data_IF_990069384736
#
_entry.id   IF_990069384736
#
_cell.length_a   1.000
_cell.length_b   1.000
_cell.length_c   1.000
_cell.angle_alpha   90.00
_cell.angle_beta   90.00
_cell.angle_gamma   90.00
#
_symmetry.space_group_name_H-M   'P 1'
#
loop_
_entity.id
_entity.type
_entity.pdbx_description
1 polymer ?
#
# COMPACT_ATOMS: atom_id res chain seq x y z
N UNK A 1 19.41 -61.74 -10.39
CA UNK A 1 19.66 -60.87 -10.14
C UNK A 1 20.39 -59.78 -10.71
N UNK A 2 20.23 -59.77 -12.24
CA UNK A 2 21.49 -58.84 -12.97
C UNK A 2 21.06 -57.74 -13.60
N UNK A 3 19.55 -57.86 -13.73
CA UNK A 3 18.73 -57.02 -14.37
C UNK A 3 18.40 -55.61 -13.88
N UNK A 4 18.18 -55.55 -12.67
CA UNK A 4 18.23 -54.11 -11.39
C UNK A 4 18.87 -53.71 -11.27
N UNK A 5 20.64 -53.81 -11.52
CA UNK A 5 21.73 -53.39 -11.22
C UNK A 5 22.45 -52.42 -12.47
N UNK A 6 21.99 -52.94 -12.97
CA UNK A 6 22.21 -52.11 -14.89
C UNK A 6 21.16 -50.77 -14.80
N UNK A 7 19.66 -50.81 -14.21
CA UNK A 7 18.93 -49.74 -14.34
C UNK A 7 19.30 -48.82 -13.38
N UNK A 8 19.95 -48.93 -12.29
CA UNK A 8 20.26 -48.30 -11.30
C UNK A 8 21.65 -47.51 -11.52
N UNK A 9 22.42 -48.30 -12.21
CA UNK A 9 23.67 -47.26 -12.70
C UNK A 9 23.39 -46.14 -13.62
N UNK A 10 22.34 -46.48 -14.61
CA UNK A 10 22.05 -45.78 -15.45
C UNK A 10 21.46 -44.48 -15.19
N UNK A 11 20.67 -45.05 -14.55
CA UNK A 11 19.79 -43.44 -13.57
C UNK A 11 21.07 -42.46 -12.86
N UNK A 12 21.96 -43.22 -12.28
CA UNK A 12 22.78 -41.92 -11.31
C UNK A 12 24.01 -41.38 -12.78
N UNK A 13 24.17 -42.24 -13.58
CA UNK A 13 25.19 -41.06 -14.79
C UNK A 13 24.50 -40.08 -15.38
N UNK A 14 23.02 -40.21 -15.24
CA UNK A 14 22.16 -39.39 -15.93
C UNK A 14 22.18 -38.05 -15.46
N UNK A 15 22.11 -38.36 -13.52
CA UNK A 15 21.91 -37.34 -12.72
C UNK A 15 23.36 -36.73 -12.45
N UNK A 16 24.00 -36.95 -12.70
CA UNK A 16 25.50 -36.62 -12.27
C UNK A 16 25.69 -35.47 -13.75
N UNK A 17 25.92 -35.76 -14.77
CA UNK A 17 26.21 -35.08 -16.23
C UNK A 17 24.89 -33.72 -15.63
N UNK A 18 23.92 -34.05 -15.01
CA UNK A 18 22.98 -32.14 -15.17
C UNK A 18 23.67 -31.33 -14.32
N UNK A 19 24.10 -32.06 -13.67
CA UNK A 19 24.24 -30.86 -12.26
C UNK A 19 26.00 -30.17 -12.58
N UNK A 20 26.39 -30.67 -13.58
CA UNK A 20 27.53 -29.92 -14.03
C UNK A 20 27.58 -29.13 -15.24
N UNK A 21 26.51 -28.85 -15.50
CA UNK A 21 25.99 -28.50 -16.72
C UNK A 21 25.28 -26.90 -16.28
N UNK A 22 24.52 -26.83 -15.03
CA UNK A 22 24.04 -25.78 -14.17
C UNK A 22 24.55 -24.67 -13.83
N UNK A 23 25.82 -25.41 -13.26
CA UNK A 23 27.01 -24.49 -12.77
C UNK A 23 27.65 -23.54 -13.42
N UNK A 24 27.95 -24.01 -14.47
CA UNK A 24 28.44 -23.25 -15.87
C UNK A 24 28.08 -21.99 -16.22
N UNK A 25 26.42 -22.26 -15.84
CA UNK A 25 25.57 -20.80 -16.81
C UNK A 25 25.49 -19.67 -15.34
N UNK A 26 25.52 -20.12 -14.13
CA UNK A 26 25.66 -18.86 -12.95
C UNK A 26 26.61 -18.15 -12.89
N UNK A 27 27.61 -18.36 -13.21
CA UNK A 27 29.19 -17.89 -13.16
C UNK A 27 29.31 -16.75 -14.05
N UNK A 28 28.47 -16.40 -14.98
CA UNK A 28 28.58 -15.16 -15.86
C UNK A 28 27.28 -14.13 -15.45
N UNK A 29 26.58 -13.53 -14.71
CA UNK A 29 25.98 -13.03 -14.44
C UNK A 29 26.44 -11.95 -13.40
N UNK A 30 27.35 -11.97 -12.85
CA UNK A 30 27.98 -10.72 -11.68
C UNK A 30 28.69 -9.68 -12.37
N UNK A 31 28.21 -8.62 -11.95
CA UNK A 31 28.98 -7.49 -11.86
C UNK A 31 28.00 -6.51 -12.28
N UNK A 32 27.02 -5.86 -11.51
CA UNK A 32 26.56 -4.91 -11.75
C UNK A 32 27.05 -4.07 -9.99
N UNK A 33 27.51 -3.09 -10.15
CA UNK A 33 27.72 -2.07 -8.90
C UNK A 33 26.51 -1.57 -8.42
N UNK A 34 26.08 -1.32 -7.13
CA UNK A 34 25.41 -0.45 -7.22
C UNK A 34 25.71 0.88 -6.60
N UNK A 35 25.28 2.06 -7.29
CA UNK A 35 25.11 3.00 -6.93
C UNK A 35 24.93 3.93 -5.77
N UNK A 36 25.66 4.68 -5.29
CA UNK A 36 24.93 5.25 -3.47
C UNK A 36 23.94 6.19 -4.22
N UNK A 37 22.71 6.31 -3.42
CA UNK A 37 21.50 7.64 -3.40
C UNK A 37 21.83 7.95 -2.40
N UNK A 38 22.35 9.48 -2.24
CA UNK A 38 22.21 9.96 -1.05
C UNK A 38 21.37 10.10 -0.19
N UNK A 39 21.49 9.67 1.58
CA UNK A 39 20.54 10.03 2.58
C UNK A 39 19.71 10.96 2.53
N UNK A 40 18.70 11.31 2.19
CA UNK A 40 17.88 12.68 2.71
C UNK A 40 16.99 12.57 3.96
N UNK A 41 17.96 13.07 4.95
CA UNK A 41 17.05 13.29 6.39
C UNK A 41 16.08 13.79 6.44
N UNK A 42 14.96 13.13 7.14
CA UNK A 42 13.72 13.26 7.94
C UNK A 42 13.80 13.85 8.96
N UNK A 43 13.09 14.74 9.46
CA UNK A 43 12.92 15.35 10.53
C UNK A 43 11.14 15.93 10.53
N UNK A 44 10.87 14.49 11.95
CA UNK A 44 9.50 14.69 12.83
C UNK A 44 9.92 13.82 14.23
N UNK A 45 9.21 14.04 14.93
CA UNK A 45 7.68 15.10 15.40
C UNK A 45 8.10 15.75 16.71
N UNK A 46 6.98 16.93 17.15
CA UNK A 46 6.78 16.87 18.67
C UNK A 46 5.16 16.91 18.80
N UNK A 47 4.62 16.74 19.66
CA UNK A 47 2.89 16.69 20.01
C UNK A 47 3.15 17.59 21.08
N UNK A 48 1.89 18.64 21.38
CA UNK A 48 1.43 19.00 22.47
C UNK A 48 -0.29 18.53 22.59
N UNK A 49 -1.14 18.44 23.71
CA UNK A 49 -2.20 18.08 23.71
C UNK A 49 -2.64 18.73 24.54
N UNK A 50 -3.49 19.90 24.90
CA UNK A 50 -4.54 20.50 25.33
C UNK A 50 -6.01 20.26 25.23
N UNK A 51 -7.00 19.66 26.23
CA UNK A 51 -8.22 19.63 26.27
C UNK A 51 -8.25 20.14 26.96
N UNK A 52 -9.80 21.28 27.01
CA UNK A 52 -10.72 21.76 27.58
C UNK A 52 -12.40 22.20 26.44
N UNK A 53 -13.20 21.24 27.22
CA UNK A 53 -14.39 21.77 26.88
C UNK A 53 -14.51 23.09 27.59
N UNK A 54 -16.24 23.77 26.70
CA UNK A 54 -17.00 23.97 28.09
C UNK A 54 -18.55 23.34 27.42
N UNK A 55 -19.22 23.16 28.63
CA UNK A 55 -20.23 22.70 28.68
C UNK A 55 -21.77 23.89 28.76
N UNK A 56 -22.62 23.81 28.13
CA UNK A 56 -23.59 25.40 27.71
C UNK A 56 -24.10 26.22 28.95
N UNK A 57 -24.22 26.91 28.32
CA UNK A 57 -25.41 28.12 29.49
C UNK A 57 -26.64 28.30 28.73
N UNK A 58 -27.42 28.30 28.45
CA UNK A 58 -29.22 29.12 27.87
C UNK A 58 -29.24 30.38 28.21
N UNK A 59 -29.87 31.07 27.96
CA UNK A 59 -30.52 32.26 28.04
C UNK A 59 -30.45 33.08 26.41
N UNK A 60 -31.50 33.71 26.07
CA UNK A 60 -31.72 34.73 25.52
C UNK A 60 -31.89 35.79 26.72
N UNK A 61 -31.84 36.68 26.41
CA UNK A 61 -32.69 38.36 26.28
C UNK A 61 -32.42 38.88 26.03
N UNK A 62 -33.43 39.40 24.68
CA UNK A 62 -33.10 40.57 23.91
C UNK A 62 -32.40 42.09 25.07
N UNK A 63 -31.27 42.12 24.61
CA UNK A 63 -31.10 43.87 24.82
C UNK A 63 -31.57 44.54 24.04
N UNK A 64 -32.50 45.61 24.28
CA UNK A 64 -32.65 47.01 23.41
C UNK A 64 -31.36 47.99 23.09
N UNK A 65 -30.62 47.48 21.86
CA UNK A 65 -29.65 48.02 21.49
C UNK A 65 -29.62 49.44 20.35
N UNK A 66 -30.05 50.31 21.26
CA UNK A 66 -29.73 52.22 20.66
C UNK A 66 -28.39 51.62 19.35
N UNK A 67 -29.10 52.24 18.50
CA UNK A 67 -28.04 52.50 17.20
C UNK A 67 -26.56 52.96 17.97
N UNK A 68 -25.48 52.61 17.43
CA UNK A 68 -24.01 53.10 17.80
C UNK A 68 -24.42 54.22 16.77
N UNK A 69 -23.95 55.15 17.73
CA UNK A 69 -23.05 56.97 16.62
C UNK A 69 -22.00 56.27 15.73
N UNK A 70 -21.92 56.03 14.14
CA UNK A 70 -20.88 55.81 13.52
C UNK A 70 -19.67 56.64 13.79
N UNK A 71 -19.18 55.96 14.68
CA UNK A 71 -17.43 56.93 14.73
C UNK A 71 -16.65 56.89 13.21
N UNK A 72 -16.34 58.13 12.76
CA UNK A 72 -15.72 57.94 10.99
C UNK A 72 -14.69 56.85 11.47
N UNK A 73 -14.42 56.01 10.40
CA UNK A 73 -13.59 55.01 10.35
C UNK A 73 -12.10 56.31 9.61
N UNK A 74 -11.08 55.52 10.53
CA UNK A 74 -9.84 56.19 10.24
C UNK A 74 -9.56 56.13 8.42
N UNK A 75 -8.91 56.59 7.80
CA UNK A 75 -8.98 56.48 5.97
C UNK A 75 -7.91 55.51 6.02
N UNK A 76 -8.16 54.88 5.07
CA UNK A 76 -7.76 53.24 4.45
C UNK A 76 -6.39 53.45 4.75
N UNK A 77 -5.84 52.27 5.16
CA UNK A 77 -4.23 52.06 5.05
C UNK A 77 -4.05 51.56 3.72
N UNK A 78 -2.75 51.99 3.22
CA UNK A 78 -2.70 51.91 1.70
C UNK A 78 -2.55 50.06 1.51
N UNK A 79 -3.01 50.06 0.34
CA UNK A 79 -3.74 48.19 -0.44
C UNK A 79 -1.95 47.93 -0.26
N UNK A 80 -2.12 46.76 0.53
CA UNK A 80 -1.51 45.67 0.67
C UNK A 80 -1.40 45.11 -1.18
N UNK A 81 0.02 45.31 -2.08
CA UNK A 81 -0.19 44.49 -2.97
C UNK A 81 -0.66 42.81 -2.48
N UNK A 82 -1.43 42.45 -2.84
CA UNK A 82 -2.06 41.01 -2.72
C UNK A 82 -0.95 40.41 -4.30
N UNK A 83 -0.14 39.53 -4.17
CA UNK A 83 0.23 38.90 -5.47
C UNK A 83 -0.65 38.17 -6.33
N UNK A 84 -0.71 38.09 -7.45
CA UNK A 84 -1.50 37.29 -7.82
C UNK A 84 -0.95 35.87 -7.52
N UNK A 85 -2.42 34.74 -7.76
CA UNK A 85 -2.12 33.43 -7.31
C UNK A 85 -1.29 32.69 -8.41
N UNK A 86 -0.32 31.98 -7.91
CA UNK A 86 -0.01 31.06 -8.90
C UNK A 86 -0.86 29.92 -9.49
N UNK A 87 -1.18 30.26 -10.71
CA UNK A 87 -1.61 29.36 -11.45
C UNK A 87 -0.96 28.49 -12.32
N UNK A 88 -1.06 26.96 -11.93
CA UNK A 88 -0.57 26.37 -12.52
C UNK A 88 -0.86 26.27 -14.15
N UNK A 89 0.30 25.94 -15.16
CA UNK A 89 -0.53 26.31 -16.52
C UNK A 89 -1.16 25.16 -17.21
N UNK A 90 -1.19 24.25 -16.51
CA UNK A 90 -2.45 23.19 -17.03
C UNK A 90 -3.74 23.53 -16.92
N UNK A 91 -4.13 24.75 -15.77
CA UNK A 91 -4.82 24.88 -15.64
C UNK A 91 -5.61 26.62 -16.52
N UNK A 92 -4.27 26.77 -17.18
CA UNK A 92 -4.68 27.82 -18.28
C UNK A 92 -5.30 27.78 -19.36
N UNK A 93 -4.69 26.94 -20.12
CA UNK A 93 -4.84 26.31 -21.39
C UNK A 93 -4.44 24.75 -21.39
N UNK A 94 -5.10 23.66 -21.19
CA UNK A 94 -5.42 22.44 -21.69
C UNK A 94 -5.53 22.52 -23.46
N UNK A 95 -4.23 22.48 -24.31
CA UNK A 95 -4.12 22.31 -25.29
C UNK A 95 -4.76 20.88 -26.05
N UNK A 96 -4.87 19.82 -25.62
CA UNK A 96 -5.89 18.98 -26.00
C UNK A 96 -7.14 18.75 -25.79
N UNK A 97 -7.68 18.52 -27.06
CA UNK A 97 -8.87 18.06 -27.29
C UNK A 97 -9.87 17.24 -25.75
N UNK A 98 -11.00 17.21 -25.33
CA UNK A 98 -11.48 15.98 -24.80
C UNK A 98 -11.52 15.27 -25.61
N UNK A 99 -11.25 14.11 -24.87
CA UNK A 99 -11.83 12.55 -25.39
C UNK A 99 -13.08 12.19 -25.43
N UNK A 100 -13.65 12.14 -26.32
CA UNK A 100 -14.86 11.46 -26.60
C UNK A 100 -15.63 10.64 -25.52
N UNK A 101 -16.89 10.64 -25.09
CA UNK A 101 -17.19 10.01 -23.77
C UNK A 101 -17.32 8.44 -24.27
N UNK A 102 -16.74 7.46 -23.36
CA UNK A 102 -16.47 5.88 -23.38
C UNK A 102 -17.71 5.33 -23.11
N UNK A 103 -17.99 4.61 -23.82
CA UNK A 103 -19.29 3.80 -22.99
C UNK A 103 -18.85 3.15 -21.99
N UNK A 104 -20.03 3.24 -20.79
CA UNK A 104 -20.29 2.36 -19.40
C UNK A 104 -20.60 1.53 -19.76
N UNK A 105 -19.76 0.41 -19.28
CA UNK A 105 -19.93 -1.11 -19.23
C UNK A 105 -21.05 -1.60 -18.82
N UNK A 106 -21.85 -2.35 -19.67
CA UNK A 106 -23.44 -2.78 -19.23
C UNK A 106 -23.45 -3.54 -17.94
N UNK A 107 -22.51 -4.38 -17.96
CA UNK A 107 -22.12 -5.30 -17.38
C UNK A 107 -21.17 -5.44 -16.35
N UNK A 108 -22.07 -5.75 -14.27
CA UNK A 108 -20.80 -5.28 -13.64
C UNK A 108 -19.77 -6.22 -13.84
N UNK A 109 -18.84 -4.97 -13.67
CA UNK A 109 -17.31 -5.50 -14.11
C UNK A 109 -16.81 -6.35 -12.85
N UNK A 110 -16.02 -7.14 -13.24
CA UNK A 110 -15.77 -7.95 -12.11
C UNK A 110 -13.78 -7.36 -11.89
N UNK A 111 -13.85 -6.97 -10.41
CA UNK A 111 -12.31 -6.42 -10.61
C UNK A 111 -11.94 -7.84 -9.18
N UNK A 112 -10.50 -7.88 -9.83
CA UNK A 112 -10.54 -8.97 -8.60
C UNK A 112 -10.08 -8.51 -7.40
N UNK A 113 -9.71 -9.37 -6.35
CA UNK A 113 -9.62 -9.10 -5.14
C UNK A 113 -8.08 -8.69 -4.51
N UNK A 114 -7.56 -8.70 -5.87
CA UNK A 114 -6.43 -8.48 -5.92
C UNK A 114 -6.01 -6.99 -6.89
N UNK A 115 -6.68 -6.47 -7.27
CA UNK A 115 -5.98 -5.20 -7.84
C UNK A 115 -5.45 -4.40 -7.30
N UNK A 116 -5.31 -3.93 -5.79
CA UNK A 116 -4.58 -3.19 -4.86
C UNK A 116 -3.35 -3.45 -4.79
N UNK A 117 -2.98 -5.21 -4.80
CA UNK A 117 -1.79 -6.31 -4.79
C UNK A 117 -2.01 -6.30 -3.19
N UNK A 118 -2.97 -6.49 -2.45
CA UNK A 118 -3.66 -6.96 -1.58
C UNK A 118 -4.61 -8.27 -1.61
N UNK A 119 -4.52 -8.85 -0.30
CA UNK A 119 -5.15 -10.55 -0.55
C UNK A 119 -6.68 -9.92 0.21
N UNK A 120 -7.60 -9.64 -0.16
CA UNK A 120 -8.41 -8.81 0.70
C UNK A 120 -9.51 -10.47 1.35
N UNK A 121 -9.15 -12.07 0.85
CA UNK A 121 -9.46 -12.93 1.52
C UNK A 121 -8.85 -12.83 3.07
N UNK A 122 -8.22 -12.47 3.50
CA UNK A 122 -7.67 -12.82 4.97
C UNK A 122 -7.86 -11.59 6.10
N UNK A 123 -7.82 -11.86 7.29
CA UNK A 123 -8.42 -10.67 7.94
C UNK A 123 -9.80 -9.69 8.29
N UNK A 124 -9.62 -8.42 8.59
CA UNK A 124 -10.55 -7.60 8.05
C UNK A 124 -10.56 -7.09 6.55
N UNK A 125 -11.89 -6.69 6.55
CA UNK A 125 -11.69 -5.78 5.49
C UNK A 125 -11.13 -4.31 4.90
N UNK A 126 -10.26 -4.42 6.09
CA UNK A 126 -9.39 -3.28 5.68
C UNK A 126 -8.02 -3.59 6.06
N UNK A 127 -7.79 -5.03 6.05
CA UNK A 127 -5.97 -5.47 6.08
C UNK A 127 -5.86 -5.88 4.52
N UNK A 128 -4.71 -5.98 4.50
CA UNK A 128 -4.18 -5.50 3.32
C UNK A 128 -3.09 -7.12 4.06
N UNK A 129 -3.32 -7.76 2.82
CA UNK A 129 -2.00 -9.03 3.35
C UNK A 129 -1.50 -8.94 2.00
N UNK A 130 -0.06 -8.68 2.13
CA UNK A 130 0.64 -8.79 0.58
C UNK A 130 0.49 -10.14 -0.50
N UNK A 131 0.01 -10.06 -1.46
CA UNK A 131 0.58 -11.10 -2.52
C UNK A 131 1.60 -11.77 -2.90
N UNK A 132 2.59 -11.10 -2.61
CA UNK A 132 4.05 -11.62 -3.24
C UNK A 132 4.78 -10.83 -1.75
N UNK A 133 5.49 -11.88 -1.03
CA UNK A 133 6.31 -11.72 -0.24
C UNK A 133 8.19 -11.39 -0.44
N UNK A 134 9.12 -10.82 0.37
CA UNK A 134 9.85 -10.70 -0.10
C UNK A 134 10.74 -12.12 -0.55
N UNK A 135 11.93 -11.77 -1.20
CA UNK A 135 12.90 -12.95 -1.43
C UNK A 135 13.11 -13.82 -0.30
N UNK A 136 13.18 -15.04 -0.48
CA UNK A 136 13.40 -16.21 0.42
C UNK A 136 12.20 -16.09 1.66
N UNK A 137 10.95 -15.18 1.50
CA UNK A 137 10.04 -15.80 2.14
C UNK A 137 9.25 -16.77 1.13
N UNK A 138 9.01 -17.89 1.52
CA UNK A 138 8.50 -19.28 1.08
C UNK A 138 7.53 -20.20 1.85
N UNK A 139 7.09 -20.76 1.09
CA UNK A 139 5.81 -21.81 1.73
C UNK A 139 5.46 -21.02 2.42
N UNK A 140 4.28 -21.97 3.68
CA UNK A 140 3.00 -21.97 4.11
C UNK A 140 4.12 -20.75 5.52
N UNK A 141 4.79 -21.73 6.41
CA UNK A 141 5.24 -21.16 7.20
C UNK A 141 6.28 -19.98 7.11
N UNK A 142 7.25 -20.23 6.37
CA UNK A 142 7.81 -18.75 6.25
C UNK A 142 7.18 -17.54 6.14
N UNK A 143 5.92 -17.40 4.93
CA UNK A 143 4.94 -16.64 4.97
C UNK A 143 4.25 -16.37 6.11
N UNK A 144 3.58 -16.82 7.11
CA UNK A 144 3.00 -16.93 8.08
C UNK A 144 4.42 -16.20 9.33
N UNK A 145 5.37 -16.60 9.13
CA UNK A 145 6.77 -16.15 10.32
C UNK A 145 6.59 -14.73 10.03
N UNK A 146 6.65 -14.73 8.70
CA UNK A 146 6.77 -12.88 8.15
C UNK A 146 5.49 -12.46 8.51
N UNK A 147 4.46 -12.89 8.26
CA UNK A 147 2.93 -11.97 8.91
C UNK A 147 2.98 -11.64 9.89
N UNK A 148 3.37 -12.77 10.69
CA UNK A 148 3.40 -12.52 12.48
C UNK A 148 4.24 -11.47 12.47
N UNK A 149 5.69 -11.61 11.81
CA UNK A 149 6.64 -9.95 12.27
C UNK A 149 6.39 -9.11 12.34
N UNK A 150 5.34 -8.72 11.12
CA UNK A 150 4.91 -7.41 10.36
C UNK A 150 3.72 -7.47 10.87
N UNK A 151 2.99 -7.80 12.36
CA UNK A 151 2.18 -7.45 12.94
C UNK A 151 0.34 -8.22 12.39
N UNK A 152 0.78 -8.93 11.24
CA UNK A 152 -0.98 -9.57 10.82
C UNK A 152 -0.86 -10.95 11.81
N UNK A 153 -1.76 -10.92 12.33
CA UNK A 153 -2.15 -11.56 13.73
C UNK A 153 -3.88 -11.92 13.23
N UNK A 154 -4.63 -13.36 14.09
CA UNK A 154 -5.39 -13.51 14.00
C UNK A 154 -6.22 -13.44 12.39
N UNK A 155 -5.73 -13.61 11.28
CA UNK A 155 -6.35 -13.82 9.88
C UNK A 155 -7.26 -14.80 9.41
N UNK A 156 -8.80 -14.06 9.67
CA UNK A 156 -9.95 -14.90 9.33
C UNK A 156 -9.82 -15.21 7.75
N UNK A 157 -9.98 -16.28 7.40
CA UNK A 157 -10.12 -16.40 5.84
C UNK A 157 -11.77 -16.30 5.75
N UNK A 158 -11.59 -15.03 5.04
CA UNK A 158 -13.00 -14.96 5.06
C UNK A 158 -13.58 -15.08 2.76
N UNK A 159 -12.53 -15.55 2.07
CA UNK A 159 -12.59 -16.31 1.36
C UNK A 159 -11.91 -17.60 0.75
N UNK A 160 -11.43 -17.44 -0.40
CA UNK A 160 -10.62 -18.59 -1.22
C UNK A 160 -9.44 -18.54 -0.26
N UNK A 161 -8.89 -19.64 0.01
CA UNK A 161 -7.48 -19.21 0.96
C UNK A 161 -6.34 -19.54 -0.38
N UNK A 162 -6.48 -18.49 -0.92
CA UNK A 162 -5.35 -18.12 -2.16
C UNK A 162 -3.84 -18.71 -1.98
N UNK A 163 -3.41 -18.25 -0.93
CA UNK A 163 -1.98 -18.09 -1.03
C UNK A 163 -1.61 -19.27 -0.04
N UNK A 164 -2.31 -20.15 -0.08
CA UNK A 164 -2.19 -21.43 1.00
C UNK A 164 -1.76 -21.03 2.76
N UNK A 165 -2.22 -19.65 3.08
CA UNK A 165 -1.86 -20.00 4.57
C UNK A 165 -2.74 -20.41 5.68
N UNK A 166 -4.04 -21.14 5.41
CA UNK A 166 -4.69 -21.85 6.33
C UNK A 166 -4.68 -23.36 5.81
N UNK A 167 -3.74 -24.37 6.22
CA UNK A 167 -3.15 -25.30 5.70
C UNK A 167 -3.86 -26.45 6.10
N UNK A 168 -4.84 -26.24 7.47
CA UNK A 168 -5.89 -27.50 8.24
C UNK A 168 -7.46 -27.03 7.35
N UNK A 169 -7.46 -25.82 7.32
CA UNK A 169 -8.93 -25.20 6.55
C UNK A 169 -9.96 -24.88 7.58
N UNK A 170 -9.60 -24.41 8.74
CA UNK A 170 -10.50 -24.01 9.34
C UNK A 170 -10.80 -23.09 9.59
N UNK A 171 -10.78 -22.25 8.87
CA UNK A 171 -11.13 -21.11 8.26
C UNK A 171 -9.86 -19.77 8.89
N UNK A 172 -8.94 -20.65 10.19
CA UNK A 172 -7.79 -19.28 10.34
C UNK A 172 -6.85 -19.03 10.08
N UNK A 173 -5.78 -18.34 9.17
CA UNK A 173 -4.84 -18.60 8.79
C UNK A 173 -3.46 -18.35 10.04
N UNK A 174 -2.25 -18.91 9.62
CA UNK A 174 -1.42 -18.68 10.01
C UNK A 174 -1.07 -19.45 11.94
N UNK A 175 -1.65 -19.98 12.12
CA UNK A 175 -1.90 -21.02 13.38
C UNK A 175 -0.93 -21.50 13.65
#
# INVERSE_FOLDING_TARGET
>A
MTVRRATLVAAVVVLVTATAGFLLILARAGLGTPSPVAAVADPSPTPVVADASPTAVVADPSPTHSLPTFTSLPPPAPSRVVPAPFVQRFAAEPTATPLPPRQSPTAPLTVSAFVDGCDHNYGTPTQCVPLTFPAGVTGTGGKCAWLAAHGFTGLIVAGRDAQDLDADGDGIACE
#
